data_IF_060599959958
#
_entry.id   IF_060599959958
#
_cell.length_a   1.000
_cell.length_b   1.000
_cell.length_c   1.000
_cell.angle_alpha   90.00
_cell.angle_beta   90.00
_cell.angle_gamma   90.00
#
_symmetry.space_group_name_H-M   'P 1'
#
loop_
_entity.id
_entity.type
_entity.pdbx_description
1 polymer ?
#
# COMPACT_ATOMS: atom_id res chain seq x y z
N UNK A 1 -5.35 16.75 7.47
CA UNK A 1 -4.85 16.99 5.96
C UNK A 1 -3.10 17.15 6.35
N UNK A 2 -2.33 16.29 6.31
CA UNK A 2 -1.29 16.25 6.27
C UNK A 2 0.09 16.69 5.09
N UNK A 3 -0.28 15.81 3.81
CA UNK A 3 0.24 16.87 2.51
C UNK A 3 -0.93 16.72 1.47
N UNK A 4 -0.81 17.40 0.46
CA UNK A 4 -1.69 17.56 -0.75
C UNK A 4 -0.67 18.34 -1.69
N UNK A 5 -0.87 17.51 -2.84
CA UNK A 5 -0.32 18.35 -4.44
C UNK A 5 -1.45 18.36 -5.05
N UNK A 6 -0.86 19.53 -5.88
CA UNK A 6 -1.44 19.62 -7.16
C UNK A 6 -0.96 19.98 -8.43
N UNK A 7 -0.91 19.09 -9.57
CA UNK A 7 -0.34 18.93 -10.56
C UNK A 7 0.90 18.38 -10.59
N UNK A 8 1.30 17.33 -9.64
CA UNK A 8 2.99 17.25 -9.29
C UNK A 8 3.72 16.85 -10.62
N UNK A 9 4.56 16.98 -11.42
CA UNK A 9 5.16 16.37 -12.34
C UNK A 9 6.46 17.02 -12.15
N UNK A 10 6.99 15.93 -12.68
CA UNK A 10 8.48 15.22 -12.59
C UNK A 10 9.09 15.10 -14.32
N UNK A 11 10.20 15.54 -14.65
CA UNK A 11 10.94 15.48 -15.75
C UNK A 11 12.36 15.31 -15.67
N UNK A 12 12.84 14.30 -16.55
CA UNK A 12 14.47 13.99 -16.20
C UNK A 12 14.31 14.27 -17.69
N UNK A 13 14.97 15.05 -18.14
CA UNK A 13 15.68 15.24 -19.48
C UNK A 13 14.15 15.33 -20.31
N UNK A 14 14.00 14.31 -21.47
CA UNK A 14 12.93 13.71 -22.18
C UNK A 14 11.87 13.08 -21.61
N UNK A 15 12.63 12.51 -20.23
CA UNK A 15 11.74 11.09 -19.77
C UNK A 15 10.71 11.77 -18.53
N UNK A 16 9.04 11.17 -18.80
CA UNK A 16 7.85 12.10 -18.02
C UNK A 16 8.12 10.86 -16.84
N UNK A 17 8.11 11.31 -15.80
CA UNK A 17 8.48 10.46 -14.76
C UNK A 17 6.81 10.29 -13.91
N UNK A 18 6.81 11.81 -13.83
CA UNK A 18 5.18 11.97 -13.00
C UNK A 18 4.63 13.20 -14.19
N UNK A 19 3.37 13.20 -14.09
CA UNK A 19 2.52 13.72 -14.87
C UNK A 19 1.13 14.29 -14.48
N UNK A 20 1.34 15.30 -13.80
CA UNK A 20 -0.42 15.97 -13.41
C UNK A 20 -0.51 14.89 -11.87
N UNK A 21 0.08 15.16 -11.04
CA UNK A 21 -0.32 13.72 -9.66
C UNK A 21 -0.68 14.72 -8.94
N UNK A 22 -1.98 14.25 -8.14
CA UNK A 22 -2.88 15.36 -7.09
C UNK A 22 -2.58 13.47 -6.00
N UNK A 23 -2.35 14.20 -5.17
CA UNK A 23 -2.41 13.37 -3.87
C UNK A 23 -2.62 14.05 -2.44
N UNK A 24 -3.53 13.46 -2.19
CA UNK A 24 -4.07 14.02 -0.23
C UNK A 24 -3.71 12.23 0.63
N UNK A 25 -2.99 13.18 1.30
CA UNK A 25 -2.74 12.27 3.10
C UNK A 25 -3.36 12.89 4.33
N UNK A 26 -4.48 12.59 4.68
CA UNK A 26 -4.88 12.89 5.63
C UNK A 26 -4.31 12.16 7.00
N UNK A 27 -4.27 12.20 8.09
CA UNK A 27 -3.86 12.31 9.28
C UNK A 27 -4.33 10.92 9.69
N UNK A 28 -3.22 10.23 10.03
CA UNK A 28 -3.87 8.60 10.61
C UNK A 28 -4.51 7.37 9.93
N UNK A 29 -3.96 7.93 8.85
CA UNK A 29 -4.67 7.01 7.69
C UNK A 29 -3.18 5.96 7.12
N UNK A 30 -3.43 5.04 6.55
CA UNK A 30 -2.45 3.70 5.51
C UNK A 30 -3.24 3.91 4.29
N UNK A 31 -1.81 5.13 3.72
CA UNK A 31 -1.93 4.98 1.93
C UNK A 31 -0.92 4.10 1.23
N UNK A 32 -1.47 3.46 0.64
CA UNK A 32 -0.67 2.96 -0.51
C UNK A 32 -1.08 3.28 -1.72
N UNK A 33 0.27 3.09 -2.87
CA UNK A 33 1.14 4.22 -3.80
C UNK A 33 1.12 2.67 -4.66
N UNK A 34 -0.14 2.13 -5.11
CA UNK A 34 0.44 0.79 -5.89
C UNK A 34 0.88 0.89 -7.54
N UNK A 35 1.54 0.57 -8.12
CA UNK A 35 2.21 0.34 -9.55
C UNK A 35 3.27 -0.36 -10.29
N UNK A 36 3.44 -0.60 -11.46
CA UNK A 36 4.50 -1.55 -11.61
C UNK A 36 5.92 -0.81 -11.27
N UNK A 37 7.15 -1.39 -11.86
CA UNK A 37 8.29 -1.30 -11.38
C UNK A 37 8.62 -0.03 -12.67
N UNK A 38 9.10 1.52 -12.41
CA UNK A 38 9.17 2.18 -13.10
C UNK A 38 8.03 3.23 -13.63
N UNK A 39 7.43 3.39 -12.44
CA UNK A 39 5.65 3.75 -12.43
C UNK A 39 5.98 5.29 -11.97
N UNK A 40 6.99 5.47 -11.56
CA UNK A 40 6.97 6.51 -10.49
C UNK A 40 7.34 6.49 -9.38
N UNK A 41 7.08 5.68 -8.42
CA UNK A 41 6.79 5.63 -7.04
C UNK A 41 7.43 6.20 -6.26
N UNK A 42 8.93 5.90 -6.32
CA UNK A 42 10.30 6.29 -5.50
C UNK A 42 10.75 7.54 -6.00
N UNK A 43 10.07 8.03 -7.47
CA UNK A 43 10.57 10.05 -7.39
C UNK A 43 9.12 10.23 -6.55
N UNK A 44 7.56 9.97 -6.88
CA UNK A 44 6.76 10.61 -5.95
C UNK A 44 7.73 10.65 -4.24
N UNK A 45 8.04 9.40 -3.68
CA UNK A 45 8.23 9.83 -2.43
C UNK A 45 9.49 10.78 -2.14
N UNK A 46 10.26 10.71 -3.31
CA UNK A 46 11.57 11.24 -2.68
C UNK A 46 11.29 13.26 -3.21
N UNK A 47 10.33 13.13 -4.03
CA UNK A 47 9.48 14.74 -4.07
C UNK A 47 8.59 15.00 -2.58
N UNK A 48 7.88 13.89 -2.26
CA UNK A 48 7.01 14.57 -1.08
C UNK A 48 7.99 14.45 0.33
N UNK A 49 9.06 14.09 0.55
CA UNK A 49 10.09 14.29 1.30
C UNK A 49 10.70 15.09 1.26
N UNK A 50 11.20 15.99 0.22
CA UNK A 50 11.89 17.09 -0.13
C UNK A 50 13.41 17.05 -0.64
N UNK A 51 13.51 15.77 -0.56
CA UNK A 51 15.16 15.27 -1.29
C UNK A 51 15.05 15.15 -2.45
N UNK A 52 13.69 15.75 -3.49
CA UNK A 52 13.90 15.93 -4.85
C UNK A 52 12.93 17.23 -5.70
N UNK A 53 13.17 17.96 -5.63
CA UNK A 53 12.54 19.33 -6.38
C UNK A 53 11.25 18.81 -7.66
N UNK A 54 10.42 19.07 -7.75
CA UNK A 54 9.36 18.79 -8.63
C UNK A 54 9.49 19.50 -10.08
N UNK A 55 9.40 19.63 -11.12
CA UNK A 55 9.30 20.11 -12.45
C UNK A 55 8.52 21.08 -12.21
N UNK A 56 7.42 21.01 -12.31
CA UNK A 56 5.98 22.05 -11.46
C UNK A 56 4.97 21.34 -10.66
N UNK A 57 4.36 22.25 -10.19
CA UNK A 57 2.82 21.44 -9.33
C UNK A 57 3.34 22.25 -7.79
N UNK A 58 2.89 22.01 -7.09
CA UNK A 58 2.82 22.44 -5.55
C UNK A 58 2.66 21.29 -4.44
N UNK A 59 3.07 21.76 -3.25
CA UNK A 59 3.25 20.92 -2.63
C UNK A 59 3.03 21.39 -1.32
N UNK A 60 1.52 21.12 -0.21
CA UNK A 60 1.14 21.90 0.95
C UNK A 60 1.38 21.10 1.73
N UNK A 61 2.20 21.52 2.86
CA UNK A 61 2.60 20.28 4.03
C UNK A 61 1.94 20.86 5.33
N UNK A 62 1.48 19.98 6.23
CA UNK A 62 1.01 20.50 7.53
C UNK A 62 2.11 21.58 8.49
N UNK A 63 2.03 22.78 9.10
CA UNK A 63 2.60 23.28 9.97
C UNK A 63 3.43 22.32 10.60
N UNK A 64 4.82 22.67 10.61
CA UNK A 64 5.78 21.55 11.74
C UNK A 64 6.02 20.16 10.90
N UNK A 65 5.01 19.40 10.30
CA UNK A 65 4.73 17.98 10.34
C UNK A 65 6.35 17.32 9.86
N UNK A 66 6.49 16.40 10.76
CA UNK A 66 7.65 15.46 10.84
C UNK A 66 7.65 14.03 10.21
N UNK A 67 8.52 13.85 9.48
CA UNK A 67 7.97 12.95 8.33
C UNK A 67 9.65 11.68 8.47
N UNK A 68 9.30 10.87 8.80
CA UNK A 68 9.96 10.22 8.61
C UNK A 68 10.03 9.04 7.55
N UNK A 69 11.31 8.54 6.89
CA UNK A 69 11.63 7.70 5.86
C UNK A 69 12.45 6.42 6.16
N UNK A 70 11.71 5.60 5.13
CA UNK A 70 12.07 4.00 5.24
C UNK A 70 12.72 3.62 3.31
N UNK A 71 13.87 4.01 3.10
CA UNK A 71 14.05 4.05 2.04
C UNK A 71 14.00 2.10 1.51
N UNK A 72 14.23 2.14 -0.03
CA UNK A 72 13.80 0.59 -0.19
C UNK A 72 15.15 0.06 0.04
N UNK A 73 16.57 0.44 0.29
CA UNK A 73 17.86 -0.06 0.43
C UNK A 73 18.25 1.06 1.82
N UNK A 74 18.96 0.37 2.87
CA UNK A 74 19.11 0.54 3.99
C UNK A 74 19.87 1.41 4.34
N UNK A 75 20.11 2.90 5.04
CA UNK A 75 21.19 3.47 5.35
C UNK A 75 21.90 3.83 6.36
N UNK A 76 21.86 2.35 7.15
CA UNK A 76 22.36 1.86 7.95
C UNK A 76 23.66 1.51 8.08
N UNK A 77 24.84 1.49 8.95
CA UNK A 77 26.05 1.17 8.65
C UNK A 77 26.03 -0.65 9.50
N UNK A 78 26.32 -1.29 8.33
CA UNK A 78 26.83 -2.27 8.30
C UNK A 78 27.29 -3.09 9.51
N UNK A 79 28.48 -2.48 9.99
CA UNK A 79 29.78 -2.83 10.58
C UNK A 79 29.15 -2.17 11.87
N UNK A 80 28.36 -1.39 12.09
CA UNK A 80 27.87 -1.07 13.82
C UNK A 80 26.86 -1.99 14.51
N UNK A 81 26.56 -1.76 15.33
CA UNK A 81 25.36 -2.99 16.46
C UNK A 81 24.44 -2.06 15.97
N UNK A 82 23.02 -2.59 15.62
CA UNK A 82 21.59 -2.37 15.75
C UNK A 82 21.29 -0.78 16.69
N UNK A 83 21.79 -1.38 18.13
CA UNK A 83 22.14 -0.36 19.60
C UNK A 83 23.14 1.24 18.97
N UNK A 84 24.17 0.96 18.10
CA UNK A 84 24.71 2.03 18.21
C UNK A 84 24.05 2.51 16.69
N UNK A 85 23.69 1.92 15.64
CA UNK A 85 22.92 2.64 14.33
C UNK A 85 22.02 3.29 15.36
N UNK A 86 20.99 3.13 16.03
CA UNK A 86 20.11 4.03 16.40
C UNK A 86 20.29 4.97 17.50
N UNK A 87 21.02 4.71 18.30
CA UNK A 87 21.64 5.67 19.55
C UNK A 87 22.58 7.10 18.66
N UNK A 88 23.48 6.47 17.69
CA UNK A 88 23.70 7.66 16.88
C UNK A 88 22.96 8.78 16.20
N UNK A 89 21.90 7.86 15.70
CA UNK A 89 20.97 8.59 14.87
C UNK A 89 20.07 9.60 15.97
N UNK A 90 19.49 8.77 16.88
CA UNK A 90 18.88 9.36 18.15
C UNK A 90 19.68 10.53 18.42
N UNK A 91 20.73 11.02 18.73
CA UNK A 91 21.71 12.05 18.90
C UNK A 91 21.46 13.20 17.92
N UNK A 92 21.67 12.90 16.51
CA UNK A 92 21.20 13.89 15.72
C UNK A 92 20.28 14.55 15.78
N UNK A 93 18.70 14.13 16.77
CA UNK A 93 17.59 15.13 17.09
C UNK A 93 17.80 15.67 18.37
N UNK A 94 16.71 17.26 18.28
CA UNK A 94 17.11 17.90 19.51
C UNK A 94 16.39 17.58 20.38
N UNK A 95 15.12 16.56 19.86
CA UNK A 95 14.04 16.27 21.18
C UNK A 95 14.70 14.51 20.94
N UNK A 96 15.49 14.31 21.29
CA UNK A 96 15.98 13.15 21.56
C UNK A 96 15.55 12.58 23.11
N UNK A 97 14.66 11.61 23.17
CA UNK A 97 14.29 10.81 24.08
C UNK A 97 14.52 9.35 24.74
N UNK A 98 15.17 8.85 25.41
CA UNK A 98 15.65 7.49 26.06
C UNK A 98 15.43 6.92 26.19
N UNK A 99 13.40 7.16 27.24
CA UNK A 99 12.64 6.33 27.12
C UNK A 99 11.69 5.96 26.02
N UNK A 100 11.91 7.23 25.20
CA UNK A 100 10.76 6.82 23.72
C UNK A 100 11.53 5.55 23.19
N UNK A 101 12.94 5.88 23.11
CA UNK A 101 13.63 4.98 22.03
C UNK A 101 13.72 3.31 22.68
N UNK A 102 13.46 3.26 23.79
CA UNK A 102 13.99 2.20 24.48
C UNK A 102 12.12 1.57 24.48
N UNK A 103 10.86 2.16 24.67
CA UNK A 103 9.80 1.87 24.54
C UNK A 103 9.67 1.47 22.91
N UNK A 104 10.19 2.25 21.62
CA UNK A 104 10.20 1.79 20.49
C UNK A 104 10.74 0.47 19.82
N UNK A 105 12.44 0.07 20.89
CA UNK A 105 12.79 -1.09 20.86
C UNK A 105 12.13 -2.45 21.19
N UNK A 106 10.80 -2.15 22.15
CA UNK A 106 10.04 -3.16 22.35
C UNK A 106 9.15 -3.26 21.15
N UNK A 107 8.63 -2.04 21.21
CA UNK A 107 7.34 -2.16 20.44
C UNK A 107 6.98 -2.92 18.73
N UNK A 108 8.41 -2.20 18.14
CA UNK A 108 9.18 -3.00 17.38
C UNK A 108 9.84 -4.47 17.31
N UNK A 109 10.20 -4.81 18.63
CA UNK A 109 10.81 -6.47 18.67
C UNK A 109 11.63 -6.46 18.29
N UNK A 110 13.04 -5.65 18.33
CA UNK A 110 14.29 -5.83 17.98
C UNK A 110 15.32 -5.71 18.83
N UNK A 111 14.73 -5.96 20.64
CA UNK A 111 15.66 -6.12 21.65
C UNK A 111 16.18 -7.42 21.65
N UNK A 112 15.57 -8.22 21.22
CA UNK A 112 16.67 -9.77 21.14
C UNK A 112 18.11 -9.68 20.48
N UNK A 113 18.07 -8.78 19.20
CA UNK A 113 19.53 -8.50 18.53
C UNK A 113 19.86 -7.04 18.68
N UNK A 114 19.93 -6.20 19.33
CA UNK A 114 20.60 -4.95 19.57
C UNK A 114 21.83 -5.03 19.82
N UNK A 115 22.15 -5.64 19.80
CA UNK A 115 23.91 -5.79 20.06
C UNK A 115 24.82 -6.70 18.58
N UNK A 116 24.02 -7.29 18.03
CA UNK A 116 24.34 -7.73 16.93
C UNK A 116 24.80 -6.38 15.87
N UNK A 117 25.37 -6.98 14.88
CA UNK A 117 25.90 -6.30 13.69
C UNK A 117 24.55 -5.80 12.89
N UNK A 118 24.10 -5.09 12.10
CA UNK A 118 23.31 -4.23 11.41
C UNK A 118 23.49 -5.58 9.89
N UNK A 119 24.69 -5.46 9.55
CA UNK A 119 24.69 -6.60 8.25
C UNK A 119 24.68 -8.18 8.62
N UNK A 120 24.72 -8.24 9.38
CA UNK A 120 24.27 -9.85 9.85
C UNK A 120 23.08 -10.35 10.36
N UNK A 121 22.44 -9.53 10.26
CA UNK A 121 20.47 -9.64 10.67
C UNK A 121 20.06 -9.79 9.37
N UNK A 122 19.02 -11.10 9.25
CA UNK A 122 17.85 -11.24 8.43
C UNK A 122 17.22 -9.85 7.62
N UNK A 123 16.84 -10.16 6.33
CA UNK A 123 16.26 -9.11 5.58
C UNK A 123 14.96 -8.50 6.43
N UNK A 124 14.47 -9.40 7.51
CA UNK A 124 13.16 -8.86 7.86
C UNK A 124 13.39 -8.19 9.43
N UNK A 125 14.35 -8.89 10.10
CA UNK A 125 15.06 -8.15 10.87
C UNK A 125 15.85 -6.53 10.24
N UNK A 126 16.30 -6.34 9.68
CA UNK A 126 16.90 -5.02 9.01
C UNK A 126 15.68 -4.15 8.89
N UNK A 127 14.57 -4.78 8.44
CA UNK A 127 13.67 -3.98 7.99
C UNK A 127 12.88 -3.31 9.47
N UNK A 128 13.00 -4.06 10.40
CA UNK A 128 12.45 -3.75 11.43
C UNK A 128 13.80 -2.39 11.92
N UNK A 129 14.83 -2.80 12.07
CA UNK A 129 15.35 -1.90 12.35
C UNK A 129 15.36 -0.40 11.82
N UNK A 130 15.07 -0.42 10.20
CA UNK A 130 15.08 0.46 9.63
C UNK A 130 13.49 1.61 9.73
N UNK A 131 12.87 0.42 9.98
CA UNK A 131 11.42 1.22 10.48
C UNK A 131 11.65 2.03 12.05
N UNK A 132 12.42 1.38 12.64
CA UNK A 132 12.57 1.92 14.31
C UNK A 132 13.59 3.22 13.77
N UNK A 133 14.31 3.35 13.33
CA UNK A 133 15.20 4.35 12.53
C UNK A 133 14.52 5.72 12.17
N UNK A 134 13.48 5.21 11.72
CA UNK A 134 12.52 6.10 11.46
C UNK A 134 11.77 6.82 12.02
N UNK A 135 11.26 6.31 13.15
CA UNK A 135 10.16 6.54 14.19
C UNK A 135 11.06 7.29 15.16
N UNK A 136 11.99 7.17 15.47
CA UNK A 136 13.11 8.04 16.65
C UNK A 136 12.45 8.93 16.98
N UNK A 137 12.39 9.94 15.89
CA UNK A 137 12.06 11.44 15.99
C UNK A 137 10.22 11.79 16.13
N UNK A 138 9.77 10.76 16.38
CA UNK A 138 8.39 10.89 16.65
C UNK A 138 8.05 11.38 15.59
N UNK A 139 7.67 10.70 14.32
CA UNK A 139 6.96 11.72 13.30
C UNK A 139 5.45 11.31 12.93
N UNK A 140 4.61 11.80 12.52
CA UNK A 140 3.59 12.32 11.95
C UNK A 140 2.78 11.25 10.98
N UNK A 141 4.35 11.39 10.18
CA UNK A 141 3.98 10.69 8.38
C UNK A 141 5.18 10.12 8.21
N UNK A 142 4.99 8.58 8.09
CA UNK A 142 6.31 7.59 7.92
C UNK A 142 5.97 7.47 6.49
N UNK A 143 6.79 7.67 5.47
CA UNK A 143 7.28 6.95 4.14
C UNK A 143 7.66 5.90 4.01
N UNK A 144 7.22 5.03 3.56
CA UNK A 144 7.92 3.32 3.05
C UNK A 144 8.02 2.86 1.81
N UNK A 145 9.60 2.99 1.23
CA UNK A 145 9.82 2.78 0.16
C UNK A 145 9.77 1.13 0.31
N UNK A 146 8.36 0.36 -0.55
CA UNK A 146 8.72 -1.29 -1.30
C UNK A 146 9.54 -1.96 0.31
N UNK A 147 8.58 -1.58 1.35
CA UNK A 147 8.80 -2.11 2.46
C UNK A 147 9.12 -3.53 3.16
N UNK A 148 8.61 -4.59 2.13
CA UNK A 148 8.15 -6.04 2.25
C UNK A 148 8.94 -6.59 1.13
N UNK A 149 9.56 -5.72 0.05
CA UNK A 149 9.86 -6.37 -1.14
C UNK A 149 11.76 -7.21 -1.12
N UNK A 150 11.50 -8.42 -1.14
CA UNK A 150 12.49 -9.33 -0.81
C UNK A 150 12.62 -10.40 0.06
N UNK A 151 11.45 -10.13 1.19
CA UNK A 151 10.90 -10.56 2.43
C UNK A 151 10.06 -12.01 1.89
N UNK A 152 10.13 -13.57 2.66
CA UNK A 152 9.14 -14.31 2.76
C UNK A 152 7.72 -13.70 3.20
N UNK A 153 6.74 -14.65 2.92
CA UNK A 153 5.66 -13.92 3.16
C UNK A 153 5.19 -13.93 4.35
N UNK A 154 5.71 -14.86 5.64
CA UNK A 154 5.96 -14.48 6.98
C UNK A 154 6.40 -13.40 7.65
N UNK A 155 7.14 -12.93 7.31
CA UNK A 155 8.47 -12.02 7.56
C UNK A 155 7.64 -10.74 6.72
N UNK A 156 6.67 -10.75 5.81
CA UNK A 156 5.69 -9.90 5.29
C UNK A 156 4.77 -9.45 6.22
N UNK A 157 3.86 -10.78 6.58
CA UNK A 157 3.19 -10.37 7.46
C UNK A 157 3.37 -9.80 8.88
N UNK A 158 4.37 -9.65 9.43
CA UNK A 158 5.48 -9.38 10.60
C UNK A 158 4.89 -8.12 10.94
N UNK A 159 5.94 -7.70 9.20
CA UNK A 159 6.16 -6.28 8.94
C UNK A 159 4.61 -5.66 8.63
N UNK A 160 3.59 -6.42 8.54
CA UNK A 160 2.25 -5.18 8.56
C UNK A 160 1.41 -5.44 9.18
N UNK A 161 1.72 -6.42 10.12
CA UNK A 161 1.09 -6.38 11.53
C UNK A 161 1.32 -5.32 12.55
N UNK A 162 2.80 -5.37 12.50
CA UNK A 162 3.65 -3.88 12.28
C UNK A 162 3.29 -2.71 12.29
N UNK A 163 2.99 -2.66 11.25
CA UNK A 163 2.35 -1.32 10.39
C UNK A 163 0.86 -0.74 10.95
N UNK A 164 0.00 -1.92 11.00
CA UNK A 164 -1.22 -1.27 11.46
C UNK A 164 -1.80 -1.56 12.95
N UNK A 165 -0.33 -2.19 13.41
CA UNK A 165 -0.30 -1.32 15.21
C UNK A 165 -0.10 -0.38 15.21
N UNK A 166 1.42 0.53 14.23
CA UNK A 166 1.54 1.70 14.48
C UNK A 166 0.51 2.87 14.12
N UNK A 167 -0.09 2.45 13.39
CA UNK A 167 -1.15 3.13 12.67
C UNK A 167 -2.69 3.29 13.81
N UNK A 168 -2.73 2.29 14.29
CA UNK A 168 -4.28 1.80 14.73
C UNK A 168 -4.21 2.36 16.46
N UNK A 169 -2.87 2.11 17.09
CA UNK A 169 -2.65 2.28 18.50
C UNK A 169 -1.93 3.81 18.36
N UNK A 170 -1.08 4.24 17.96
CA UNK A 170 0.03 5.32 17.61
C UNK A 170 -0.84 6.38 16.89
N UNK A 171 -1.79 5.96 16.49
CA UNK A 171 -1.87 7.57 15.34
C UNK A 171 -1.13 7.54 14.08
N UNK A 172 -0.06 6.72 13.84
CA UNK A 172 0.90 7.16 12.83
C UNK A 172 0.45 7.45 11.35
N UNK A 173 0.22 8.44 10.32
CA UNK A 173 0.50 8.64 9.36
C UNK A 173 0.79 7.58 8.87
N UNK A 174 0.70 6.73 7.66
CA UNK A 174 1.57 5.68 6.76
C UNK A 174 1.46 5.90 5.76
N UNK A 175 2.34 6.21 4.32
CA UNK A 175 2.47 6.15 3.05
C UNK A 175 3.65 5.30 2.32
N UNK A 176 3.04 4.20 1.94
CA UNK A 176 3.62 2.79 1.46
C UNK A 176 3.18 2.76 0.12
N UNK A 177 4.87 3.00 -0.81
CA UNK A 177 5.14 2.38 -1.95
C UNK A 177 4.47 0.73 -1.87
N UNK A 178 4.18 0.21 -3.05
CA UNK A 178 4.42 -1.80 -3.00
C UNK A 178 3.95 -2.14 -4.26
N UNK A 179 4.18 -2.88 -4.61
CA UNK A 179 3.64 -3.54 -6.00
C UNK A 179 2.90 -5.25 -5.59
N UNK A 180 2.84 -4.95 -4.32
CA UNK A 180 1.65 -6.21 -4.13
C UNK A 180 0.56 -5.39 -3.47
N UNK A 181 -0.65 -6.57 -4.40
CA UNK A 181 -1.51 -5.74 -4.07
C UNK A 181 -2.51 -6.20 -2.54
N UNK A 182 -1.99 -7.61 -1.72
CA UNK A 182 -2.50 -7.99 -0.79
C UNK A 182 -2.25 -6.66 0.39
N UNK A 183 -0.94 -5.86 0.42
CA UNK A 183 -0.79 -4.82 1.24
C UNK A 183 -2.00 -4.04 1.60
N UNK A 184 -2.38 -3.59 -0.52
CA UNK A 184 -3.24 -2.79 -0.56
C UNK A 184 -4.29 -2.43 0.00
N UNK A 185 -4.99 -3.54 0.13
CA UNK A 185 -6.60 -3.93 0.42
C UNK A 185 -7.09 -3.58 2.22
N UNK A 186 -5.74 -3.42 2.69
CA UNK A 186 -6.91 -3.04 3.65
C UNK A 186 -6.13 -1.38 4.09
N UNK A 187 -5.87 -0.98 2.77
CA UNK A 187 -5.46 0.94 3.14
C UNK A 187 -6.74 1.34 3.12
N UNK A 188 -6.52 2.69 3.87
CA UNK A 188 -7.58 3.20 3.90
C UNK A 188 -7.91 4.34 2.80
N UNK A 189 -6.76 4.44 1.88
CA UNK A 189 -6.99 5.37 0.42
C UNK A 189 -5.64 4.80 -0.32
N UNK A 190 -6.14 4.14 -1.55
CA UNK A 190 -5.02 3.81 -2.81
C UNK A 190 -5.26 4.61 -3.53
N UNK A 191 -4.32 4.74 -4.46
CA UNK A 191 -3.88 5.41 -5.56
C UNK A 191 -2.78 4.20 -6.70
N UNK A 192 -3.28 4.32 -7.65
CA UNK A 192 -2.77 3.37 -8.65
C UNK A 192 -1.97 4.43 -10.05
N UNK A 193 -0.93 4.00 -9.82
CA UNK A 193 0.17 4.81 -10.77
C UNK A 193 0.59 3.50 -11.92
N UNK A 194 0.63 4.64 -12.76
CA UNK A 194 1.13 3.91 -14.10
C UNK A 194 1.74 4.72 -15.20
N UNK A 195 3.36 4.91 -15.67
CA UNK A 195 3.29 5.63 -16.88
C UNK A 195 3.63 7.07 -15.77
N UNK A 196 3.78 7.26 -14.94
CA UNK A 196 3.31 8.55 -13.70
C UNK A 196 2.44 8.89 -13.67
N UNK A 197 1.27 8.42 -14.13
CA UNK A 197 -0.07 9.08 -14.20
C UNK A 197 -0.57 8.51 -13.03
N UNK A 198 -1.50 9.43 -12.25
CA UNK A 198 -3.08 8.66 -11.04
C UNK A 198 -3.90 7.45 -11.87
N UNK A 199 -4.16 6.49 -12.38
CA UNK A 199 -5.52 5.81 -12.96
C UNK A 199 -6.46 5.77 -12.58
N UNK A 200 -6.33 5.32 -10.74
CA UNK A 200 -7.29 5.22 -10.25
C UNK A 200 -6.91 5.99 -8.68
N UNK A 201 -8.13 6.61 -7.98
CA UNK A 201 -8.33 6.63 -6.58
C UNK A 201 -9.09 6.07 -5.54
N UNK A 202 -9.39 5.70 -4.40
CA UNK A 202 -9.82 5.73 -3.77
C UNK A 202 -9.63 4.39 -2.68
N UNK A 203 -10.64 4.30 -1.61
CA UNK A 203 -10.65 2.56 -0.86
C UNK A 203 -10.55 1.32 -1.91
N UNK A 204 -10.10 0.49 -1.28
CA UNK A 204 -10.09 -0.80 -1.91
C UNK A 204 -11.63 -0.73 -2.17
N UNK A 205 -12.46 -0.78 -1.85
CA UNK A 205 -13.73 -1.22 -2.04
C UNK A 205 -14.31 -0.64 -3.51
N UNK A 206 -13.86 0.90 -3.13
CA UNK A 206 -13.95 1.86 -3.98
C UNK A 206 -13.59 1.45 -5.40
N UNK A 207 -12.62 0.79 -5.41
CA UNK A 207 -11.77 0.62 -6.85
C UNK A 207 -12.56 -0.48 -7.22
N UNK A 208 -12.35 -1.69 -6.59
CA UNK A 208 -13.32 -3.28 -6.43
C UNK A 208 -14.81 -2.83 -7.29
N UNK A 209 -15.74 -1.74 -6.19
CA UNK A 209 -16.66 -1.95 -7.08
C UNK A 209 -16.85 -1.04 -8.83
N UNK A 210 -16.19 -0.23 -8.73
CA UNK A 210 -15.64 0.39 -10.13
C UNK A 210 -15.07 -0.27 -11.15
N UNK A 211 -14.06 -1.65 -10.63
CA UNK A 211 -13.57 -1.52 -12.35
C UNK A 211 -13.37 -3.03 -12.16
N UNK A 212 -13.86 -3.97 -10.79
CA UNK A 212 -14.16 -5.45 -10.56
C UNK A 212 -15.12 -5.82 -9.92
N UNK A 213 -16.51 -5.21 -10.30
CA UNK A 213 -17.90 -5.85 -9.39
C UNK A 213 -18.07 -7.29 -9.73
N UNK A 214 -18.45 -7.73 -8.75
CA UNK A 214 -18.67 -9.49 -8.26
C UNK A 214 -19.47 -10.07 -9.74
N UNK A 215 -19.20 -10.99 -9.82
CA UNK A 215 -19.82 -11.55 -10.87
C UNK A 215 -20.30 -12.85 -10.28
N UNK A 216 -21.75 -12.99 -10.89
CA UNK A 216 -22.65 -14.66 -10.64
C UNK A 216 -22.37 -15.15 -11.75
N UNK A 217 -21.67 -16.51 -12.38
CA UNK A 217 -22.22 -16.96 -13.26
C UNK A 217 -22.69 -18.59 -12.65
N UNK A 218 -24.25 -18.63 -14.02
CA UNK A 218 -24.90 -20.22 -13.33
C UNK A 218 -24.81 -20.71 -14.74
N UNK A 219 -25.12 -21.74 -14.37
CA UNK A 219 -25.45 -22.76 -15.27
C UNK A 219 -27.02 -23.32 -15.46
N UNK A 220 -27.44 -23.20 -16.27
CA UNK A 220 -29.10 -23.19 -16.34
C UNK A 220 -29.75 -24.50 -16.91
N UNK A 221 -30.58 -25.74 -16.74
CA UNK A 221 -30.61 -26.98 -16.65
C UNK A 221 -31.60 -26.26 -17.97
N UNK A 222 -32.35 -25.57 -18.16
CA UNK A 222 -33.26 -25.30 -19.51
C UNK A 222 -32.84 -24.14 -20.34
N UNK A 223 -31.11 -23.77 -20.60
CA UNK A 223 -31.08 -22.76 -21.73
C UNK A 223 -31.86 -21.62 -21.35
N UNK A 224 -32.61 -21.18 -20.28
CA UNK A 224 -33.38 -19.66 -20.34
C UNK A 224 -32.26 -19.18 -19.70
N UNK A 225 -31.70 -17.96 -20.36
CA UNK A 225 -31.16 -16.96 -19.61
C UNK A 225 -31.98 -16.15 -18.43
N UNK A 226 -31.38 -15.97 -17.57
CA UNK A 226 -31.86 -14.87 -16.01
C UNK A 226 -31.90 -13.16 -16.69
N UNK A 227 -32.99 -13.00 -16.60
CA UNK A 227 -32.97 -11.47 -16.60
C UNK A 227 -31.66 -10.97 -15.88
N UNK A 228 -31.34 -9.77 -17.03
CA UNK A 228 -29.97 -8.99 -16.86
C UNK A 228 -28.62 -9.96 -17.11
N UNK A 229 -29.11 -11.14 -17.56
CA UNK A 229 -27.53 -11.93 -17.36
C UNK A 229 -27.00 -11.54 -19.00
N UNK A 230 -25.85 -12.07 -18.89
CA UNK A 230 -24.90 -11.85 -19.84
C UNK A 230 -24.62 -13.48 -20.51
N UNK A 231 -24.87 -13.99 -21.61
CA UNK A 231 -25.44 -15.19 -22.24
C UNK A 231 -23.59 -15.70 -22.02
N UNK A 232 -23.12 -16.95 -21.98
CA UNK A 232 -21.62 -17.20 -22.21
C UNK A 232 -22.04 -18.64 -23.51
N UNK A 233 -21.13 -19.61 -23.09
CA UNK A 233 -20.81 -20.80 -23.86
C UNK A 233 -21.21 -21.62 -22.60
N UNK A 234 -21.77 -22.59 -23.63
CA UNK A 234 -22.44 -23.50 -22.93
C UNK A 234 -23.34 -23.87 -21.60
N UNK A 235 -24.47 -23.01 -22.06
CA UNK A 235 -26.01 -22.91 -21.21
C UNK A 235 -25.47 -21.83 -19.65
N UNK A 236 -24.24 -21.41 -19.92
CA UNK A 236 -24.06 -20.34 -18.85
C UNK A 236 -24.15 -19.08 -19.02
N UNK A 237 -24.24 -17.96 -17.92
CA UNK A 237 -25.12 -17.20 -17.77
C UNK A 237 -24.38 -16.39 -17.09
N UNK A 238 -23.46 -14.91 -17.14
CA UNK A 238 -23.03 -14.15 -16.07
C UNK A 238 -23.90 -12.66 -15.76
N UNK A 239 -24.04 -12.27 -14.23
CA UNK A 239 -24.59 -11.61 -13.84
C UNK A 239 -23.72 -10.57 -12.95
N UNK A 240 -23.46 -9.39 -13.35
CA UNK A 240 -22.56 -8.79 -12.93
C UNK A 240 -23.17 -7.64 -11.74
N UNK A 241 -22.46 -7.30 -10.75
CA UNK A 241 -22.45 -6.15 -9.56
C UNK A 241 -23.70 -6.91 -8.83
N UNK A 242 -23.79 -8.11 -8.56
CA UNK A 242 -24.13 -8.73 -7.29
C UNK A 242 -23.69 -8.67 -6.03
N UNK A 243 -24.11 -8.01 -4.83
CA UNK A 243 -23.92 -8.25 -3.52
C UNK A 243 -24.00 -9.81 -3.08
N UNK A 244 -23.59 -9.87 -1.89
CA UNK A 244 -23.54 -11.53 -1.38
C UNK A 244 -24.83 -11.96 -0.66
N UNK A 245 -26.15 -10.75 -0.48
CA UNK A 245 -27.37 -10.60 -0.06
C UNK A 245 -27.86 -11.36 -1.44
N UNK A 246 -27.61 -10.46 -2.49
CA UNK A 246 -28.81 -10.59 -4.18
C UNK A 246 -28.20 -11.87 -4.55
N UNK A 247 -27.25 -12.37 -4.59
CA UNK A 247 -26.73 -13.84 -4.82
C UNK A 247 -27.51 -14.45 -4.09
N UNK A 248 -27.73 -15.02 -3.12
CA UNK A 248 -28.42 -15.85 -1.49
C UNK A 248 -29.67 -16.06 -2.60
N UNK A 249 -30.19 -14.54 -2.45
CA UNK A 249 -31.92 -14.40 -3.10
C UNK A 249 -32.00 -15.22 -4.24
N UNK A 250 -31.09 -14.72 -5.41
CA UNK A 250 -31.03 -15.28 -6.76
C UNK A 250 -31.30 -16.74 -6.61
N UNK A 251 -30.07 -17.16 -6.34
CA UNK A 251 -29.79 -18.63 -6.46
C UNK A 251 -31.15 -19.12 -5.50
N UNK A 252 -31.53 -18.89 -4.17
CA UNK A 252 -32.80 -19.45 -3.63
C UNK A 252 -34.04 -18.97 -4.32
N UNK A 253 -34.28 -18.45 -5.44
CA UNK A 253 -35.33 -18.40 -6.30
C UNK A 253 -35.36 -19.07 -7.31
N UNK A 254 -33.96 -19.36 -7.96
CA UNK A 254 -34.09 -20.06 -9.15
C UNK A 254 -33.49 -21.65 -8.79
N UNK A 255 -33.17 -21.93 -7.40
CA UNK A 255 -32.92 -23.48 -7.15
C UNK A 255 -33.32 -24.67 -8.18
N UNK A 256 -34.45 -24.95 -8.37
CA UNK A 256 -34.76 -25.87 -9.34
C UNK A 256 -34.17 -25.42 -10.93
N UNK A 257 -34.16 -24.48 -11.28
CA UNK A 257 -33.94 -24.28 -12.51
C UNK A 257 -32.17 -23.60 -12.98
N UNK A 258 -31.03 -24.07 -11.48
CA UNK A 258 -29.82 -23.62 -11.35
C UNK A 258 -29.34 -25.17 -11.59
N UNK A 259 -28.03 -25.51 -12.08
CA UNK A 259 -27.33 -26.61 -12.67
C UNK A 259 -26.23 -26.48 -11.79
N UNK A 260 -25.32 -25.80 -11.83
CA UNK A 260 -24.24 -25.18 -11.20
C UNK A 260 -24.03 -23.63 -10.86
N UNK A 261 -23.46 -23.14 -9.97
CA UNK A 261 -23.00 -21.53 -9.91
C UNK A 261 -21.25 -21.30 -9.51
N UNK A 262 -20.80 -20.30 -9.89
CA UNK A 262 -19.33 -19.74 -9.51
C UNK A 262 -20.46 -18.47 -9.17
N UNK A 263 -19.81 -17.83 -7.58
CA UNK A 263 -20.03 -16.26 -7.53
C UNK A 263 -18.27 -15.78 -6.89
N UNK A 264 -17.84 -15.12 -7.96
CA UNK A 264 -16.84 -14.35 -7.65
C UNK A 264 -16.72 -13.12 -7.86
N UNK A 265 -16.23 -13.10 -6.59
CA UNK A 265 -16.01 -11.39 -6.12
C UNK A 265 -14.79 -10.98 -6.75
N UNK A 266 -15.15 -10.07 -6.93
CA UNK A 266 -13.71 -8.97 -7.64
C UNK A 266 -12.68 -8.49 -6.08
N UNK A 267 -11.44 -8.78 -7.07
CA UNK A 267 -9.88 -8.43 -6.33
C UNK A 267 -9.46 -6.91 -6.98
N UNK A 268 -8.87 -6.56 -5.73
CA UNK A 268 -8.06 -5.49 -6.26
C UNK A 268 -6.94 -6.14 -7.18
N UNK A 269 -6.79 -7.21 -7.63
CA UNK A 269 -5.63 -7.94 -8.40
C UNK A 269 -7.05 -7.29 -9.65
N UNK A 270 -8.00 -7.99 -10.12
CA UNK A 270 -8.95 -7.97 -11.05
C UNK A 270 -8.83 -6.35 -11.55
N UNK A 271 -9.14 -5.49 -10.53
CA UNK A 271 -9.30 -4.06 -10.49
C UNK A 271 -7.98 -3.84 -11.23
N UNK A 272 -7.12 -3.98 -10.93
CA UNK A 272 -5.38 -3.00 -11.01
C UNK A 272 -5.19 -4.13 -12.83
N UNK A 273 -5.72 -4.82 -12.58
CA UNK A 273 -5.49 -5.78 -14.63
C UNK A 273 -6.32 -4.69 -15.14
N UNK A 274 -7.44 -4.67 -15.02
CA UNK A 274 -8.53 -3.64 -15.64
C UNK A 274 -8.17 -2.35 -16.17
N UNK A 275 -7.56 -1.91 -14.83
CA UNK A 275 -7.30 -0.71 -14.82
C UNK A 275 -5.65 -0.03 -15.89
N UNK A 276 -4.70 -0.98 -15.57
CA UNK A 276 -3.69 -0.94 -15.82
C UNK A 276 -3.35 -1.80 -17.35
N UNK A 277 -3.87 -2.74 -17.20
CA UNK A 277 -3.66 -3.80 -18.37
C UNK A 277 -2.41 -4.79 -18.49
N UNK A 278 -2.21 -4.91 -16.90
CA UNK A 278 -0.91 -5.35 -16.70
C UNK A 278 -1.22 -6.62 -15.71
N UNK A 279 -0.48 -7.00 -15.47
CA UNK A 279 -0.50 -7.86 -14.12
C UNK A 279 0.90 -7.15 -13.49
N UNK A 280 0.68 -7.45 -11.58
CA UNK A 280 1.77 -7.28 -10.77
C UNK A 280 2.66 -8.80 -10.88
N UNK A 281 3.73 -8.71 -11.07
CA UNK A 281 4.85 -9.44 -10.79
C UNK A 281 5.23 -9.94 -9.71
#
# INVERSE_FOLDING_TARGET
MLIETYGLTKKYGKKLALNNVDIKIDRGQLVAYLGTNGAGKSTTINILTGLLKPTSGTITYAPNLKIGVVFQDSVLDNNLTVKDNLYLRAKMYKTFSKDWLEQLIELIGIKKFLNQKYGTLSGGQRRRVDIARALIDHPDLLFLDEPTTGLDLQTRLVIWNLLQKLQKQQGLTIFLTTHYLEEAENADQMYILENGNILAKGSASQIKEKYAPSKLRVKMKDNKPPLHSKTLKDNKFELDALDSSQVIDFLTKNKNQIEDFEYHKGSINDAFIKITGKELQ
#
